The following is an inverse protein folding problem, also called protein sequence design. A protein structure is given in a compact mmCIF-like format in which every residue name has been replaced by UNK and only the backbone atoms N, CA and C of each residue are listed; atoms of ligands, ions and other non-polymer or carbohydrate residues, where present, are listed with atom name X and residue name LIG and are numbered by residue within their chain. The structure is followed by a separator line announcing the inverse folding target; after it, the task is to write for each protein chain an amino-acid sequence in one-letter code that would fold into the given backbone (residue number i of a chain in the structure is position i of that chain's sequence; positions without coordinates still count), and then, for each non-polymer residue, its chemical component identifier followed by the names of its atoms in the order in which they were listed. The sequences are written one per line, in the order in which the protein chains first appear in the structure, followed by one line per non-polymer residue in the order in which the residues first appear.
data_IF_274387278678
#
_entry.id   IF_274387278678
#
_cell.length_a   1.000
_cell.length_b   1.000
_cell.length_c   1.000
_cell.angle_alpha   90.00
_cell.angle_beta   90.00
_cell.angle_gamma   90.00
#
_symmetry.space_group_name_H-M   'P 1'
#
loop_
_entity.id
_entity.type
_entity.pdbx_description
1 polymer ?
#
# COMPACT_ATOMS: atom_id res chain seq x y z
N UNK A 1 -8.57 29.13 -21.33
CA UNK A 1 -7.78 28.15 -22.14
C UNK A 1 -8.14 26.89 -22.01
N UNK A 2 -7.99 26.13 -22.60
CA UNK A 2 -7.61 24.16 -22.65
C UNK A 2 -7.02 23.92 -21.52
N UNK A 3 -7.48 22.59 -20.75
CA UNK A 3 -6.92 22.40 -19.58
C UNK A 3 -6.47 20.75 -20.34
N UNK A 4 -5.65 20.34 -19.73
CA UNK A 4 -4.98 18.76 -20.08
C UNK A 4 -5.24 18.01 -18.69
N UNK A 5 -6.39 17.25 -18.09
CA UNK A 5 -6.19 16.85 -17.11
C UNK A 5 -6.06 15.02 -17.12
N UNK A 6 -5.58 14.50 -16.27
CA UNK A 6 -5.63 13.62 -15.79
C UNK A 6 -6.89 12.33 -15.47
N UNK A 7 -8.08 13.36 -14.99
CA UNK A 7 -9.62 12.72 -14.03
C UNK A 7 -10.18 12.67 -15.07
N UNK A 8 -11.11 11.14 -14.85
CA UNK A 8 -12.23 11.29 -16.02
C UNK A 8 -13.44 11.80 -15.72
N UNK A 9 -14.70 11.58 -16.53
CA UNK A 9 -15.58 12.02 -16.51
C UNK A 9 -16.50 11.98 -15.18
N UNK A 10 -16.46 11.13 -14.68
CA UNK A 10 -16.87 10.43 -13.49
C UNK A 10 -16.15 11.25 -12.32
N UNK A 11 -15.05 11.39 -12.42
CA UNK A 11 -14.02 12.06 -11.38
C UNK A 11 -14.80 13.47 -11.31
N UNK A 12 -14.50 14.31 -12.22
CA UNK A 12 -14.61 15.51 -12.47
C UNK A 12 -16.23 15.87 -11.87
N UNK A 13 -16.99 15.04 -11.80
CA UNK A 13 -18.45 14.80 -11.31
C UNK A 13 -18.89 14.99 -10.14
N UNK A 14 -17.66 13.95 -9.08
CA UNK A 14 -17.32 13.79 -7.94
C UNK A 14 -17.29 14.94 -7.60
N UNK A 15 -15.89 15.64 -7.81
CA UNK A 15 -15.23 17.18 -7.62
C UNK A 15 -16.19 17.89 -7.64
N UNK A 16 -17.03 17.62 -8.71
CA UNK A 16 -17.93 19.30 -8.77
C UNK A 16 -19.09 19.17 -7.55
N UNK A 17 -19.46 17.83 -7.00
CA UNK A 17 -20.39 17.76 -5.64
C UNK A 17 -19.37 18.19 -4.35
N UNK A 18 -18.24 18.10 -4.51
CA UNK A 18 -17.61 18.95 -3.37
C UNK A 18 -17.10 19.85 -3.87
N UNK A 19 -17.73 20.84 -4.42
CA UNK A 19 -17.12 22.00 -4.95
C UNK A 19 -15.59 22.44 -5.35
N UNK A 20 -15.49 21.43 -5.97
CA UNK A 20 -14.15 21.81 -6.60
C UNK A 20 -14.09 21.61 -8.21
N UNK A 21 -13.03 21.88 -8.85
CA UNK A 21 -12.88 21.79 -10.26
C UNK A 21 -11.61 21.31 -10.89
N UNK A 22 -11.64 20.58 -12.00
CA UNK A 22 -10.31 20.01 -12.69
C UNK A 22 -9.30 21.11 -13.18
N UNK A 23 -8.27 20.69 -12.59
CA UNK A 23 -6.96 21.38 -13.15
C UNK A 23 -6.28 20.40 -14.02
N UNK A 24 -4.48 20.96 -14.42
CA UNK A 24 -3.73 20.32 -15.40
C UNK A 24 -3.54 19.14 -14.37
N UNK A 25 -2.79 18.17 -15.21
CA UNK A 25 -1.97 17.07 -15.01
C UNK A 25 -0.76 18.03 -14.61
N UNK A 26 -0.58 17.27 -13.23
CA UNK A 26 1.03 17.40 -13.11
C UNK A 26 2.05 16.36 -13.07
N UNK A 27 3.59 17.00 -13.19
CA UNK A 27 4.45 15.65 -12.78
C UNK A 27 5.30 16.12 -12.07
N UNK A 28 5.76 15.24 -11.41
CA UNK A 28 7.16 15.26 -10.20
C UNK A 28 8.58 14.01 -10.67
N UNK A 29 9.33 14.62 -11.38
CA UNK A 29 10.23 12.83 -11.27
C UNK A 29 11.68 13.45 -10.51
N UNK A 30 12.14 12.18 -10.38
CA UNK A 30 13.61 13.01 -10.09
C UNK A 30 14.41 11.21 -10.06
N UNK A 31 15.54 11.99 -11.15
CA UNK A 31 16.24 10.62 -12.13
C UNK A 31 18.07 10.54 -11.22
N UNK A 32 17.77 8.74 -10.44
CA UNK A 32 19.29 8.94 -9.53
C UNK A 32 20.14 7.84 -10.36
N UNK A 33 21.47 7.93 -10.43
CA UNK A 33 22.32 7.11 -11.47
C UNK A 33 22.51 5.26 -10.19
N UNK A 34 22.54 4.42 -10.97
CA UNK A 34 22.38 2.96 -10.92
C UNK A 34 23.72 3.06 -10.29
N UNK A 35 25.07 3.95 -10.60
CA UNK A 35 26.34 3.46 -9.81
C UNK A 35 26.17 4.12 -8.45
N UNK A 36 25.47 5.01 -8.05
CA UNK A 36 25.35 5.60 -6.68
C UNK A 36 24.32 4.50 -5.96
N UNK A 37 23.13 4.04 -6.33
CA UNK A 37 22.29 3.37 -5.95
C UNK A 37 22.96 1.61 -6.04
N UNK A 38 23.78 1.05 -7.13
CA UNK A 38 24.53 0.12 -6.87
C UNK A 38 25.61 0.00 -5.95
N UNK A 39 26.23 0.80 -5.51
CA UNK A 39 27.54 1.26 -4.75
C UNK A 39 27.14 1.07 -3.61
N UNK A 40 25.53 1.44 -3.11
CA UNK A 40 25.29 1.27 -1.97
C UNK A 40 24.45 0.19 -1.25
N UNK A 41 24.21 -0.59 -2.57
CA UNK A 41 23.92 -2.02 -2.71
C UNK A 41 25.07 -3.40 -2.41
N UNK A 42 26.08 -3.03 -3.43
CA UNK A 42 27.41 -3.93 -3.25
C UNK A 42 27.74 -4.50 -2.04
N UNK A 43 28.16 -3.48 -1.13
CA UNK A 43 28.28 -3.60 0.69
C UNK A 43 27.52 -4.61 1.47
N UNK A 44 26.53 -4.82 0.92
CA UNK A 44 25.05 -5.69 1.51
C UNK A 44 24.90 -6.84 1.11
N UNK A 45 25.88 -7.72 0.58
CA UNK A 45 25.45 -9.41 0.37
C UNK A 45 25.98 -9.92 1.60
N UNK A 46 26.44 -9.66 2.78
CA UNK A 46 26.04 -10.30 3.81
C UNK A 46 24.88 -9.98 4.83
N UNK A 47 24.20 -9.06 4.44
CA UNK A 47 23.06 -8.91 5.51
C UNK A 47 21.92 -10.06 5.81
N UNK A 48 21.73 -10.50 6.67
CA UNK A 48 21.08 -11.05 7.54
C UNK A 48 19.38 -10.50 6.80
N UNK A 49 18.34 -11.70 6.73
CA UNK A 49 17.15 -10.73 5.69
C UNK A 49 16.72 -9.87 6.73
N UNK A 50 15.94 -8.79 6.01
CA UNK A 50 15.45 -7.74 6.56
C UNK A 50 15.71 -6.09 5.88
N UNK A 51 15.30 -5.51 6.57
CA UNK A 51 15.61 -4.20 5.65
C UNK A 51 17.29 -3.61 5.48
N UNK A 52 16.78 -3.15 4.28
CA UNK A 52 18.32 -2.88 3.94
C UNK A 52 18.06 -1.10 4.21
N UNK A 53 18.84 -0.56 5.31
CA UNK A 53 18.44 0.61 5.27
C UNK A 53 19.16 1.72 4.74
N UNK A 54 20.14 1.83 4.00
CA UNK A 54 20.82 3.02 3.25
C UNK A 54 19.89 2.44 1.77
N UNK A 55 19.54 1.42 1.86
CA UNK A 55 18.33 1.06 0.47
C UNK A 55 17.35 2.14 0.15
N UNK A 56 16.74 1.87 1.71
CA UNK A 56 15.78 1.81 1.71
C UNK A 56 15.42 3.33 1.86
N UNK A 57 16.05 3.92 3.11
CA UNK A 57 16.58 5.56 2.48
C UNK A 57 16.71 6.45 1.46
N UNK A 58 17.67 5.96 0.69
CA UNK A 58 17.83 6.16 -0.74
C UNK A 58 16.63 5.97 -1.99
N UNK A 59 16.09 5.36 -1.79
CA UNK A 59 14.73 5.60 -2.64
C UNK A 59 13.42 5.85 -2.34
N UNK A 60 13.56 6.36 -0.43
CA UNK A 60 12.45 7.41 -0.06
C UNK A 60 13.04 9.10 -0.77
N UNK A 61 14.33 9.19 -0.28
CA UNK A 61 14.60 10.66 -0.54
C UNK A 61 14.21 10.61 -2.27
N UNK A 62 14.36 9.52 -3.11
CA UNK A 62 14.09 10.06 -4.47
C UNK A 62 12.60 10.34 -4.69
N UNK A 63 12.59 9.09 -4.15
CA UNK A 63 10.39 9.49 -3.83
C UNK A 63 9.81 10.78 -3.34
N UNK A 64 10.31 10.99 -1.88
CA UNK A 64 9.70 13.14 -1.53
C UNK A 64 10.77 13.89 -2.42
N UNK A 65 11.88 13.68 -3.11
CA UNK A 65 12.44 14.44 -4.28
C UNK A 65 11.32 14.83 -5.32
N UNK A 66 10.95 13.77 -6.04
CA UNK A 66 9.79 13.83 -7.12
C UNK A 66 8.33 14.29 -6.48
N UNK A 67 7.83 13.91 -5.54
CA UNK A 67 6.37 14.03 -4.85
C UNK A 67 6.85 15.75 -4.53
N UNK A 68 7.97 16.52 -4.33
CA UNK A 68 8.03 17.99 -3.98
C UNK A 68 8.07 18.61 -5.32
N UNK A 69 8.33 17.84 -5.94
CA UNK A 69 8.67 18.72 -7.85
C UNK A 69 7.34 18.80 -8.30
N UNK A 70 6.61 17.76 -8.31
CA UNK A 70 5.20 17.55 -8.64
C UNK A 70 4.45 18.57 -7.80
N UNK A 71 4.67 18.79 -6.40
CA UNK A 71 3.72 19.84 -5.46
C UNK A 71 3.75 21.32 -5.89
N UNK A 72 5.18 21.41 -6.65
CA UNK A 72 5.60 22.70 -7.00
C UNK A 72 5.12 22.59 -8.29
N UNK A 73 4.72 22.13 -9.06
CA UNK A 73 4.21 22.50 -10.52
C UNK A 73 2.60 22.70 -9.94
N UNK A 74 1.97 22.07 -9.23
CA UNK A 74 0.73 21.90 -9.38
C UNK A 74 0.24 23.39 -8.02
N UNK A 75 1.49 23.83 -7.44
CA UNK A 75 1.35 25.35 -7.00
C UNK A 75 1.64 26.45 -8.04
N UNK A 76 2.25 26.29 -9.26
CA UNK A 76 2.23 27.12 -9.83
C UNK A 76 1.17 26.98 -11.04
N UNK A 77 0.39 26.05 -10.80
CA UNK A 77 -0.76 26.19 -11.79
C UNK A 77 -2.29 26.59 -10.88
N UNK A 78 -1.42 27.36 -9.50
CA UNK A 78 -2.61 27.74 -8.76
C UNK A 78 -3.82 26.46 -8.21
N UNK A 79 -2.90 25.97 -7.86
CA UNK A 79 -4.32 24.32 -7.77
C UNK A 79 -4.10 24.51 -6.00
N UNK A 80 -5.52 24.41 -5.79
CA UNK A 80 -6.17 23.98 -4.20
C UNK A 80 -5.46 22.40 -4.00
N UNK A 81 -5.19 21.95 -5.05
CA UNK A 81 -4.45 20.42 -4.81
C UNK A 81 -4.26 19.84 -5.47
N UNK A 82 -3.98 18.17 -5.30
CA UNK A 82 -3.94 17.15 -6.68
C UNK A 82 -4.20 15.98 -5.65
N UNK A 83 -5.32 15.50 -6.77
CA UNK A 83 -6.09 13.94 -7.34
C UNK A 83 -5.03 12.94 -7.53
N UNK A 84 -5.52 11.73 -6.93
CA UNK A 84 -4.89 10.92 -7.58
C UNK A 84 -3.79 10.89 -7.82
N UNK A 85 -2.86 10.58 -7.11
CA UNK A 85 -1.20 11.04 -7.03
C UNK A 85 -0.94 9.50 -6.89
N UNK A 86 -0.10 9.10 -8.28
CA UNK A 86 0.07 7.68 -8.37
C UNK A 86 2.04 7.92 -8.27
N UNK A 87 2.87 6.81 -7.63
CA UNK A 87 3.66 6.58 -7.56
C UNK A 87 4.30 5.73 -8.87
N UNK A 88 5.63 5.69 -9.19
CA UNK A 88 6.00 4.63 -10.11
C UNK A 88 7.89 4.93 -9.93
N UNK A 89 7.86 3.57 -9.76
CA UNK A 89 9.88 3.37 -10.30
C UNK A 89 9.99 2.81 -11.14
N UNK A 90 10.42 3.86 -12.29
CA UNK A 90 10.96 3.08 -13.67
C UNK A 90 12.69 3.00 -13.42
N UNK A 91 13.22 1.72 -14.06
CA UNK A 91 14.55 1.39 -14.33
C UNK A 91 14.64 2.27 -16.09
N UNK A 92 15.56 2.83 -16.22
CA UNK A 92 16.12 2.68 -17.67
C UNK A 92 17.29 3.29 -17.82
N UNK A 93 18.34 2.94 -19.02
CA UNK A 93 18.97 3.26 -19.51
C UNK A 93 20.37 3.75 -18.28
N UNK A 94 20.72 3.01 -17.14
CA UNK A 94 21.61 2.75 -16.35
C UNK A 94 21.31 3.97 -14.90
N UNK A 95 19.99 4.18 -14.95
CA UNK A 95 19.71 4.88 -13.96
C UNK A 95 17.85 4.02 -13.43
N UNK A 96 17.31 4.73 -12.55
CA UNK A 96 16.03 4.63 -11.67
C UNK A 96 15.58 6.16 -11.80
N UNK A 97 14.36 6.21 -11.93
CA UNK A 97 12.92 7.57 -12.05
C UNK A 97 12.17 6.95 -10.83
N UNK A 98 12.11 8.04 -9.99
CA UNK A 98 10.84 8.20 -9.55
C UNK A 98 10.08 9.11 -10.00
N UNK A 99 8.49 8.39 -9.88
CA UNK A 99 7.83 9.63 -11.23
C UNK A 99 6.22 9.83 -9.98
N UNK A 100 6.04 10.61 -10.04
CA UNK A 100 4.88 11.00 -9.31
C UNK A 100 4.17 12.09 -10.69
N UNK A 101 2.69 11.18 -10.49
CA UNK A 101 1.94 12.12 -11.77
C UNK A 101 0.33 12.13 -11.05
N UNK A 102 0.07 13.39 -10.86
CA UNK A 102 -1.36 13.69 -10.65
C UNK A 102 -2.26 14.59 -11.26
N UNK A 103 -3.76 15.26 -11.03
CA UNK A 103 -4.48 16.18 -11.20
C UNK A 103 -4.60 17.34 -10.55
N UNK A 104 -4.25 18.56 -10.60
CA UNK A 104 -4.50 19.77 -9.78
C UNK A 104 -6.12 19.44 -9.83
N UNK A 105 -6.50 20.13 -8.79
CA UNK A 105 -7.68 20.74 -8.31
C UNK A 105 -8.10 21.73 -7.66
N UNK A 106 -9.05 22.81 -8.25
CA UNK A 106 -9.27 24.19 -7.39
C UNK A 106 -10.62 24.26 -6.72
N UNK A 107 -10.69 24.72 -5.45
CA UNK A 107 -11.51 24.79 -4.96
C UNK A 107 -12.31 26.01 -5.53
N UNK A 108 -14.23 25.67 -5.96
CA UNK A 108 -14.91 27.24 -6.38
C UNK A 108 -14.68 28.51 -5.35
N UNK A 109 -14.85 27.98 -4.00
CA UNK A 109 -14.75 29.33 -2.74
C UNK A 109 -13.04 29.03 -2.39
N UNK A 110 -13.05 30.65 -1.84
CA UNK A 110 -12.10 30.36 -1.20
C UNK A 110 -11.13 29.42 0.01
N UNK A 111 -10.40 28.24 -1.43
CA UNK A 111 -9.97 26.99 -1.01
C UNK A 111 -8.75 27.41 0.56
N UNK A 112 -9.44 26.14 1.71
CA UNK A 112 -8.06 26.12 2.47
C UNK A 112 -7.11 25.45 2.08
N UNK A 113 -6.09 25.28 3.22
CA UNK A 113 -4.60 24.61 3.24
C UNK A 113 -4.51 23.66 1.67
N UNK A 114 -3.25 23.55 0.99
CA UNK A 114 -3.24 23.10 -0.46
C UNK A 114 -3.08 21.55 0.65
N UNK A 115 -3.60 20.75 -0.11
CA UNK A 115 -3.80 19.06 -0.12
C UNK A 115 -3.25 18.03 -1.20
N UNK A 116 -2.98 17.01 -1.53
CA UNK A 116 -2.60 16.10 -2.31
C UNK A 116 -3.27 14.53 -1.80
N UNK A 117 -3.89 13.61 -2.47
CA UNK A 117 -4.70 12.58 -2.15
C UNK A 117 -3.72 11.29 -3.10
N UNK A 118 -3.79 10.02 -2.23
CA UNK A 118 -3.66 8.86 -2.53
C UNK A 118 -4.43 8.62 -3.91
N UNK A 119 -6.16 8.41 -3.41
CA UNK A 119 -6.76 8.19 -4.09
C UNK A 119 -7.43 9.17 -5.22
N UNK A 120 -8.35 8.32 -6.21
CA UNK A 120 -8.75 9.28 -7.40
C UNK A 120 -9.83 10.05 -7.16
N UNK A 121 -10.27 11.08 -7.75
CA UNK A 121 -11.24 12.13 -7.40
C UNK A 121 -12.85 11.33 -6.98
N UNK A 122 -13.01 9.98 -7.55
CA UNK A 122 -14.07 9.12 -7.04
C UNK A 122 -13.85 9.12 -5.26
N UNK A 123 -12.36 8.86 -5.10
CA UNK A 123 -12.42 7.82 -3.60
C UNK A 123 -12.17 9.25 -2.98
N UNK A 124 -11.69 10.60 -3.43
CA UNK A 124 -11.82 11.53 -2.61
C UNK A 124 -13.04 12.49 -2.05
N UNK A 125 -13.99 12.07 -3.44
CA UNK A 125 -15.52 12.18 -3.11
C UNK A 125 -15.88 11.28 -1.76
N UNK A 126 -15.74 10.27 -1.97
CA UNK A 126 -16.09 9.01 -0.93
C UNK A 126 -15.36 9.66 0.82
N UNK A 127 -13.79 10.11 0.71
CA UNK A 127 -13.61 10.30 1.91
C UNK A 127 -14.35 11.58 2.42
N UNK A 128 -13.99 12.31 1.80
CA UNK A 128 -14.30 14.02 2.21
C UNK A 128 -16.08 13.37 2.37
N UNK A 129 -17.18 12.96 2.29
CA UNK A 129 -18.57 12.49 3.10
C UNK A 129 -18.50 11.95 3.73
N UNK A 130 -17.39 11.23 3.99
CA UNK A 130 -17.95 10.07 4.96
C UNK A 130 -16.61 11.42 6.44
N UNK A 131 -16.96 12.53 6.16
CA UNK A 131 -15.72 13.12 7.27
C UNK A 131 -14.47 13.38 7.32
N UNK A 132 -14.12 12.84 6.67
CA UNK A 132 -12.15 12.98 6.37
C UNK A 132 -11.89 14.19 5.07
N UNK A 133 -11.34 15.24 6.05
CA UNK A 133 -9.90 15.91 5.53
C UNK A 133 -8.91 15.77 4.70
N UNK A 134 -8.62 15.99 3.92
CA UNK A 134 -7.61 15.86 3.06
C UNK A 134 -6.32 16.58 3.78
N UNK A 135 -5.44 15.79 3.76
CA UNK A 135 -4.20 16.75 4.34
C UNK A 135 -3.01 16.70 2.80
N UNK A 136 -2.75 15.22 2.38
CA UNK A 136 -1.50 14.89 1.98
C UNK A 136 -1.42 13.79 1.40
N UNK A 137 -0.76 13.00 0.13
CA UNK A 137 -0.48 11.70 -0.04
C UNK A 137 1.17 11.55 0.92
N UNK A 138 0.30 10.27 1.96
CA UNK A 138 1.46 10.07 2.47
C UNK A 138 2.05 8.69 2.01
N UNK A 139 3.23 8.35 2.20
CA UNK A 139 3.97 6.71 1.64
C UNK A 139 5.03 7.03 2.31
N UNK A 140 5.07 4.99 2.76
CA UNK A 140 5.97 4.59 3.73
C UNK A 140 6.73 3.13 2.76
N UNK A 141 8.25 3.53 2.33
CA UNK A 141 8.36 2.58 1.67
C UNK A 141 9.79 2.16 2.34
N UNK A 142 10.13 0.46 2.21
CA UNK A 142 11.13 -0.28 2.57
C UNK A 142 11.59 -1.63 1.94
N UNK A 143 12.97 -1.22 1.54
CA UNK A 143 13.58 -2.62 0.65
C UNK A 143 14.34 -3.02 1.77
N UNK A 144 14.19 -4.30 1.27
CA UNK A 144 14.63 -5.78 2.19
C UNK A 144 15.07 -6.74 1.07
N UNK A 145 15.70 -7.91 1.94
CA UNK A 145 16.55 -9.03 1.36
C UNK A 145 15.78 -9.85 1.99
N UNK A 146 15.68 -11.36 1.33
CA UNK A 146 14.77 -11.96 1.76
C UNK A 146 15.81 -13.13 2.61
N UNK A 147 17.35 -12.59 2.24
CA UNK A 147 18.33 -13.48 3.15
C UNK A 147 18.24 -14.82 3.48
N UNK A 148 17.73 -15.42 2.10
CA UNK A 148 17.79 -17.23 2.28
C UNK A 148 19.30 -17.84 1.49
N UNK A 149 20.39 -16.88 2.16
CA UNK A 149 21.90 -17.37 1.19
C UNK A 149 23.05 -17.81 2.46
N UNK A 150 23.11 -17.85 3.89
CA UNK A 150 24.12 -18.24 4.18
C UNK A 150 24.21 -18.03 5.93
N UNK A 151 23.18 -17.26 6.93
CA UNK A 151 23.27 -17.32 8.15
C UNK A 151 22.69 -18.06 9.04
N UNK A 152 20.70 -18.13 8.23
CA UNK A 152 19.82 -19.36 9.23
C UNK A 152 19.48 -20.24 8.59
N UNK A 153 19.97 -21.06 7.54
CA UNK A 153 20.11 -22.47 7.22
C UNK A 153 20.71 -23.09 7.77
N UNK A 154 22.25 -22.56 8.40
CA UNK A 154 23.40 -23.28 9.39
C UNK A 154 22.43 -23.44 10.69
N UNK A 155 21.57 -22.62 11.11
CA UNK A 155 21.07 -23.01 12.21
C UNK A 155 19.55 -23.69 12.41
N UNK A 156 19.15 -23.66 11.27
CA UNK A 156 17.80 -24.49 10.64
C UNK A 156 18.19 -26.21 10.85
N UNK A 157 18.86 -26.88 12.07
CA UNK A 157 19.12 -28.23 12.17
C UNK A 157 17.63 -28.73 13.00
N UNK A 158 17.02 -28.26 12.70
CA UNK A 158 15.34 -29.36 13.42
C UNK A 158 14.49 -28.77 12.30
N UNK A 159 13.90 -29.25 10.85
CA UNK A 159 12.92 -30.62 11.05
C UNK A 159 11.69 -30.83 12.29
N UNK A 160 10.75 -29.48 12.13
CA UNK A 160 9.62 -29.23 12.59
C UNK A 160 8.76 -28.94 11.20
N UNK A 161 7.62 -29.95 11.23
CA UNK A 161 6.49 -29.52 10.79
C UNK A 161 5.69 -27.96 11.35
N UNK A 162 5.42 -27.14 10.65
CA UNK A 162 5.12 -25.92 11.14
C UNK A 162 5.87 -24.70 10.46
N UNK A 163 5.39 -23.55 11.17
CA UNK A 163 5.80 -22.39 10.60
C UNK A 163 7.37 -21.90 11.10
N UNK A 164 8.44 -21.50 10.42
CA UNK A 164 9.47 -21.26 10.72
C UNK A 164 9.18 -19.68 11.26
N UNK A 165 9.03 -19.51 12.70
CA UNK A 165 8.79 -18.15 13.36
C UNK A 165 9.80 -16.82 13.05
N UNK A 166 11.27 -17.49 12.88
CA UNK A 166 12.16 -16.39 12.71
C UNK A 166 12.04 -15.70 11.47
N UNK A 167 11.64 -16.68 10.05
CA UNK A 167 11.53 -15.91 9.13
C UNK A 167 9.97 -14.97 9.15
N UNK A 168 9.01 -16.00 9.55
CA UNK A 168 7.30 -14.85 9.81
C UNK A 168 7.91 -13.61 10.43
N UNK A 169 8.91 -13.34 11.84
CA UNK A 169 8.61 -12.38 12.39
C UNK A 169 9.61 -11.08 11.91
N UNK A 170 10.80 -12.15 10.92
CA UNK A 170 11.78 -11.07 9.72
C UNK A 170 10.81 -10.03 8.74
N UNK A 171 9.61 -10.82 8.38
CA UNK A 171 8.58 -10.16 7.56
C UNK A 171 7.48 -9.25 7.88
N UNK A 172 6.75 -9.66 9.32
CA UNK A 172 6.38 -9.19 9.75
C UNK A 172 6.77 -7.81 9.86
N UNK A 173 8.41 -7.62 10.88
CA UNK A 173 8.66 -6.64 11.47
C UNK A 173 8.85 -5.90 10.16
N UNK A 174 9.04 -6.55 9.06
CA UNK A 174 9.87 -5.62 7.43
C UNK A 174 8.48 -4.60 7.13
N UNK A 175 7.29 -5.18 6.85
CA UNK A 175 6.08 -4.85 6.76
C UNK A 175 5.55 -3.88 7.88
N UNK A 176 5.55 -4.09 9.18
CA UNK A 176 4.96 -2.96 10.44
C UNK A 176 6.08 -1.78 9.77
N UNK A 177 7.10 -1.77 9.64
CA UNK A 177 8.39 -0.64 9.60
C UNK A 177 7.72 0.14 8.24
N UNK A 178 7.30 -0.73 6.80
CA UNK A 178 6.71 0.53 6.32
C UNK A 178 5.32 1.26 6.26
N UNK A 179 4.83 0.69 7.14
CA UNK A 179 3.17 1.21 8.01
C UNK A 179 3.76 2.21 8.77
N UNK A 180 4.61 1.92 9.87
CA UNK A 180 5.30 3.24 10.78
C UNK A 180 5.45 4.30 10.42
N UNK A 181 6.16 4.26 8.82
CA UNK A 181 6.76 5.59 8.13
C UNK A 181 5.88 6.11 7.40
N UNK A 182 5.09 5.30 6.53
CA UNK A 182 3.67 6.15 6.41
C UNK A 182 3.01 6.81 7.69
N UNK A 183 2.41 6.72 8.75
CA UNK A 183 1.76 6.68 9.71
C UNK A 183 2.90 8.29 10.45
N UNK A 184 4.33 8.18 10.39
CA UNK A 184 5.41 9.31 10.76
C UNK A 184 5.09 10.13 10.10
N UNK A 185 4.78 10.24 8.71
CA UNK A 185 4.90 11.66 7.65
C UNK A 185 3.50 12.03 8.02
N UNK A 186 2.66 11.34 8.10
CA UNK A 186 0.88 11.61 8.25
C UNK A 186 0.99 12.49 9.96
N UNK A 187 1.51 11.97 10.84
CA UNK A 187 1.59 12.40 12.08
C UNK A 187 2.26 13.68 11.79
N UNK A 188 3.53 13.98 11.46
CA UNK A 188 4.31 15.11 10.85
C UNK A 188 3.42 16.11 10.70
N UNK A 189 2.48 15.69 9.22
CA UNK A 189 1.84 16.95 8.44
C UNK A 189 0.44 17.20 9.21
N UNK A 190 0.34 16.37 10.62
CA UNK A 190 -0.52 16.89 11.25
C UNK A 190 -2.40 16.11 11.06
N UNK A 191 -1.72 15.06 9.89
CA UNK A 191 -3.44 14.05 9.77
C UNK A 191 -3.53 13.27 11.32
N UNK A 192 -4.71 12.56 11.43
CA UNK A 192 -5.18 11.72 12.68
C UNK A 192 -5.47 10.36 11.90
N UNK A 193 -5.15 10.22 10.67
CA UNK A 193 -5.52 8.97 9.65
C UNK A 193 -4.78 8.93 8.38
N UNK A 194 -4.78 7.62 8.28
CA UNK A 194 -4.25 7.35 6.71
C UNK A 194 -5.24 6.01 6.57
N UNK A 195 -5.83 6.78 5.32
CA UNK A 195 -7.27 5.81 4.68
C UNK A 195 -6.63 5.81 2.72
N UNK A 196 -7.49 4.33 2.26
CA UNK A 196 -6.96 4.21 1.24
C UNK A 196 -5.49 3.87 0.95
N UNK A 197 -5.16 3.10 1.87
CA UNK A 197 -4.12 3.11 1.97
C UNK A 197 -3.79 1.56 1.06
N UNK A 198 -2.94 1.41 -0.26
CA UNK A 198 -2.56 0.74 -1.62
C UNK A 198 -1.22 0.22 -0.89
N UNK A 199 -0.93 -1.26 -0.84
CA UNK A 199 0.27 -1.72 -0.80
C UNK A 199 0.81 -2.37 -1.60
N UNK A 200 1.94 -2.25 -2.17
CA UNK A 200 2.93 -2.51 -3.54
C UNK A 200 3.98 -3.28 -3.05
N UNK A 201 4.48 -4.21 -3.81
CA UNK A 201 6.15 -5.18 -3.39
C UNK A 201 6.25 -4.87 -4.48
N UNK A 202 7.42 -4.19 -5.14
CA UNK A 202 7.85 -4.40 -6.79
C UNK A 202 9.27 -4.89 -6.28
N UNK A 203 10.00 -5.62 -7.05
CA UNK A 203 11.11 -6.41 -7.04
C UNK A 203 12.50 -5.47 -7.35
N UNK A 204 13.48 -4.73 -6.77
CA UNK A 204 14.27 -3.68 -6.83
C UNK A 204 15.58 -4.09 -6.75
N UNK A 205 16.40 -4.58 -8.28
CA UNK A 205 17.93 -4.92 -7.99
C UNK A 205 18.69 -5.77 -6.95
N UNK A 206 17.64 -6.99 -7.14
CA UNK A 206 18.39 -8.17 -6.14
C UNK A 206 17.32 -8.11 -4.63
N UNK A 207 16.92 -6.80 -4.56
CA UNK A 207 16.31 -6.41 -3.23
C UNK A 207 14.09 -6.49 -3.34
N UNK A 208 13.80 -6.69 -2.73
CA UNK A 208 12.06 -6.24 -2.61
C UNK A 208 11.83 -4.83 -2.15
N UNK A 209 11.28 -3.98 -2.76
CA UNK A 209 10.49 -2.71 -2.10
C UNK A 209 9.66 -3.16 -1.46
N UNK A 210 8.46 -3.02 -0.46
CA UNK A 210 7.20 -2.71 -0.22
C UNK A 210 7.09 -1.62 -0.17
N UNK A 211 5.86 -0.45 -0.79
CA UNK A 211 5.50 0.43 -0.50
C UNK A 211 3.97 0.55 -0.20
N UNK A 212 3.98 1.35 0.92
CA UNK A 212 2.45 1.97 1.52
C UNK A 212 2.16 3.17 0.80
N UNK A 213 1.11 3.30 0.26
CA UNK A 213 0.58 4.75 0.18
C UNK A 213 -0.70 4.96 -0.05
N UNK A 214 -1.20 6.09 0.84
CA UNK A 214 -2.60 6.23 0.95
C UNK A 214 -2.57 8.27 1.50
N UNK A 215 -4.07 8.76 1.53
CA UNK A 215 -4.19 9.90 1.98
C UNK A 215 -4.10 9.78 3.46
N UNK A 216 -3.31 10.80 3.78
CA UNK A 216 -3.44 11.18 5.05
C UNK A 216 -4.53 12.29 5.43
N UNK A 217 -5.10 12.37 6.33
CA UNK A 217 -6.37 12.70 6.56
C UNK A 217 -6.58 13.42 7.84
N UNK A 218 -7.47 14.51 8.60
CA UNK A 218 -8.69 14.46 9.60
C UNK A 218 -9.82 14.38 9.39
N UNK A 219 -10.16 13.02 10.48
CA UNK A 219 -11.20 13.45 10.90
C UNK A 219 -11.60 13.94 12.28
N UNK A 220 -12.56 14.62 12.64
CA UNK A 220 -12.76 15.61 13.49
C UNK A 220 -13.76 14.91 14.60
N UNK A 221 -13.99 13.52 14.75
CA UNK A 221 -14.81 12.06 15.62
C UNK A 221 -13.90 11.42 16.05
N UNK A 222 -12.53 11.18 15.46
CA UNK A 222 -11.77 10.55 16.01
C UNK A 222 -11.34 10.66 17.16
N UNK A 223 -10.96 10.12 18.09
CA UNK A 223 -10.27 10.22 19.49
C UNK A 223 -9.16 11.12 19.52
N UNK A 224 -8.66 11.63 20.56
CA UNK A 224 -7.21 12.48 20.54
C UNK A 224 -5.90 11.57 20.50
N UNK A 225 -5.85 10.22 21.01
CA UNK A 225 -5.57 9.53 20.82
C UNK A 225 -4.85 9.13 19.01
N UNK A 226 -5.61 9.41 18.58
CA UNK A 226 -5.35 9.22 16.90
C UNK A 226 -4.34 10.82 16.84
N UNK A 227 -4.14 12.02 17.28
CA UNK A 227 -3.34 12.55 16.83
C UNK A 227 -1.70 12.10 17.28
N UNK A 228 -1.94 11.18 18.16
CA UNK A 228 -0.19 10.46 18.38
C UNK A 228 0.16 9.63 17.74
N UNK A 229 -1.09 8.84 17.15
CA UNK A 229 -1.06 7.42 16.32
C UNK A 229 -1.83 7.90 15.47
N UNK A 230 -2.12 8.12 14.51
CA UNK A 230 -2.65 7.95 13.73
C UNK A 230 -3.14 6.64 13.19
N UNK A 231 -5.16 6.50 12.61
CA UNK A 231 -5.49 5.15 12.44
C UNK A 231 -5.37 4.90 10.85
N UNK A 232 -4.60 3.92 10.51
CA UNK A 232 -4.86 3.22 9.31
C UNK A 232 -5.78 2.36 8.86
N UNK A 233 -6.26 2.54 7.46
CA UNK A 233 -6.92 1.68 6.75
C UNK A 233 -6.84 1.51 5.18
N UNK A 234 -7.05 0.20 4.97
CA UNK A 234 -6.74 0.02 3.69
C UNK A 234 -8.28 -0.37 2.66
N UNK A 235 -9.41 -0.05 3.51
CA UNK A 235 -10.35 0.11 3.02
C UNK A 235 -10.75 1.20 1.55
N UNK A 236 -10.98 0.56 0.77
CA UNK A 236 -11.68 1.87 -0.74
C UNK A 236 -12.46 3.01 -0.26
N UNK A 237 -12.39 3.75 -1.30
CA UNK A 237 -13.56 5.19 -0.56
C UNK A 237 -14.61 4.65 -0.27
N UNK A 238 -15.27 3.87 -1.03
CA UNK A 238 -16.51 3.43 -1.04
C UNK A 238 -16.42 2.61 0.22
N UNK A 239 -15.49 1.66 0.94
CA UNK A 239 -15.85 0.55 1.37
C UNK A 239 -15.70 1.93 2.87
N UNK A 240 -14.71 2.60 3.18
CA UNK A 240 -14.66 3.69 4.15
C UNK A 240 -15.86 4.22 4.49
N UNK A 241 -16.95 4.58 3.13
CA UNK A 241 -17.90 5.44 3.31
C UNK A 241 -18.96 4.79 4.27
N UNK A 242 -19.07 3.43 3.55
CA UNK A 242 -19.79 2.36 3.85
C UNK A 242 -19.61 1.48 5.20
N UNK A 243 -18.62 2.11 5.85
CA UNK A 243 -18.11 1.41 7.23
C UNK A 243 -18.62 2.55 7.80
N UNK A 244 -18.73 4.09 7.71
CA UNK A 244 -18.97 5.01 8.37
C UNK A 244 -19.94 5.74 8.14
N UNK A 245 -21.39 5.02 7.24
CA UNK A 245 -22.42 5.17 7.24
C UNK A 245 -23.78 4.03 7.98
N UNK A 246 -22.71 3.10 8.79
CA UNK A 246 -22.62 2.07 9.92
C UNK A 246 -22.22 2.71 11.01
N UNK A 247 -21.45 4.09 11.46
CA UNK A 247 -20.84 4.13 12.35
C UNK A 247 -19.87 3.36 12.69
N UNK A 248 -19.10 2.93 11.90
CA UNK A 248 -17.91 1.71 12.53
C UNK A 248 -16.62 3.27 11.44
N UNK A 249 -15.50 3.11 12.61
CA UNK A 249 -14.36 3.93 12.15
C UNK A 249 -13.04 2.81 11.92
N UNK A 250 -12.57 3.19 11.09
CA UNK A 250 -11.03 2.49 11.32
C UNK A 250 -10.49 2.80 12.46
N UNK A 251 -9.70 1.62 12.99
CA UNK A 251 -8.81 1.92 13.60
C UNK A 251 -7.35 1.49 13.64
N UNK A 252 -6.86 0.43 12.54
CA UNK A 252 -5.53 0.04 11.92
C UNK A 252 -5.67 -0.47 11.20
N UNK A 253 -4.97 -0.75 10.42
CA UNK A 253 -4.20 -1.99 8.86
C UNK A 253 -3.71 -2.31 9.68
N UNK A 254 -3.98 -3.75 9.69
CA UNK A 254 -3.20 -5.10 10.30
C UNK A 254 -2.61 -5.99 9.41
N UNK A 255 -1.52 -6.69 9.80
CA UNK A 255 -0.97 -7.35 8.48
C UNK A 255 -0.24 -8.48 9.37
N UNK A 256 -0.33 -9.58 8.91
CA UNK A 256 0.08 -10.67 9.38
C UNK A 256 1.00 -11.92 8.06
N UNK A 257 1.93 -12.42 8.81
CA UNK A 257 2.97 -13.02 7.68
C UNK A 257 3.24 -14.29 8.62
N UNK A 258 3.19 -15.46 7.64
CA UNK A 258 3.29 -16.81 8.09
C UNK A 258 4.21 -17.79 7.20
N UNK A 259 5.50 -17.89 6.87
CA UNK A 259 6.17 -18.32 6.58
C UNK A 259 6.96 -20.28 6.85
N UNK A 260 6.55 -20.56 5.89
CA UNK A 260 6.76 -22.30 6.10
C UNK A 260 7.51 -22.35 5.16
N UNK A 261 8.23 -24.25 5.21
CA UNK A 261 9.35 -25.17 4.08
C UNK A 261 8.62 -25.87 3.49
N UNK A 262 8.72 -26.30 2.17
CA UNK A 262 8.54 -26.84 0.84
C UNK A 262 9.37 -28.22 1.37
N UNK A 263 11.32 -27.08 2.09
CA UNK A 263 11.91 -28.61 1.79
C UNK A 263 11.91 -29.78 2.67
N UNK A 264 11.16 -29.69 4.11
CA UNK A 264 10.41 -30.99 4.67
C UNK A 264 10.12 -31.86 3.71
N UNK A 265 8.69 -30.96 2.87
CA UNK A 265 7.48 -31.77 1.89
C UNK A 265 8.80 -32.18 0.86
N UNK A 266 9.73 -32.12 -0.03
CA UNK A 266 10.43 -31.75 -0.99
C UNK A 266 10.80 -33.07 -1.28
N UNK A 267 11.64 -33.65 0.05
CA UNK A 267 12.22 -35.28 0.44
C UNK A 267 11.33 -36.26 0.13
N UNK A 268 10.21 -35.81 0.77
CA UNK A 268 8.64 -36.57 0.61
C UNK A 268 8.38 -36.04 -0.51
N UNK A 269 7.77 -35.43 -1.83
CA UNK A 269 7.56 -35.18 -2.94
C UNK A 269 8.29 -36.03 -3.62
N UNK A 270 9.72 -35.82 -3.93
CA UNK A 270 10.64 -36.75 -5.24
C UNK A 270 10.14 -38.36 -4.66
N UNK A 271 9.47 -38.72 -3.43
CA UNK A 271 8.96 -40.27 -3.35
C UNK A 271 7.54 -40.57 -3.67
N UNK A 272 7.27 -38.93 -3.78
CA UNK A 272 5.24 -39.10 -3.94
C UNK A 272 5.40 -39.41 -5.59
N UNK A 273 6.15 -38.41 -6.42
CA UNK A 273 6.18 -38.28 -7.66
C UNK A 273 6.20 -39.57 -8.95
N UNK A 274 6.13 -40.88 -7.93
CA UNK A 274 5.38 -42.06 -8.32
C UNK A 274 4.39 -42.17 -8.43
N UNK A 275 3.48 -41.14 -7.50
CA UNK A 275 1.93 -41.35 -6.98
C UNK A 275 1.40 -40.84 -7.15
N UNK A 276 0.70 -39.70 -8.07
CA UNK A 276 -0.62 -39.06 -7.74
C UNK A 276 -0.76 -38.36 -8.93
N UNK A 277 -2.18 -38.29 -9.19
CA UNK A 277 -3.26 -37.95 -10.25
C UNK A 277 -4.17 -37.19 -8.82
N UNK A 278 -4.07 -35.89 -8.43
CA UNK A 278 -4.80 -36.14 -7.07
C UNK A 278 -4.50 -34.58 -6.15
N UNK A 279 -5.04 -34.50 -4.96
CA UNK A 279 -4.41 -33.21 -4.02
C UNK A 279 -3.33 -33.58 -3.34
N UNK A 280 -2.14 -33.00 -2.72
CA UNK A 280 -1.80 -33.25 -1.95
C UNK A 280 -2.13 -32.85 -0.46
N UNK A 281 -2.13 -33.79 -0.07
CA UNK A 281 -2.56 -33.78 1.50
C UNK A 281 -1.83 -32.88 2.78
N UNK A 282 -0.77 -32.64 2.54
CA UNK A 282 0.66 -32.23 3.61
C UNK A 282 0.50 -30.80 3.45
N UNK A 283 0.46 -30.76 1.40
CA UNK A 283 0.64 -29.27 1.00
C UNK A 283 -0.41 -28.60 1.18
N UNK A 284 -2.04 -29.21 1.87
CA UNK A 284 -3.02 -28.36 1.35
C UNK A 284 -3.26 -28.53 3.55
N UNK A 285 -3.01 -29.26 3.84
CA UNK A 285 -2.65 -29.10 5.67
C UNK A 285 -1.73 -27.90 5.99
N UNK A 286 -0.73 -27.65 5.09
CA UNK A 286 0.87 -26.67 5.63
C UNK A 286 -0.31 -25.38 5.02
N UNK A 287 -0.67 -24.93 4.28
CA UNK A 287 -1.56 -23.74 3.86
C UNK A 287 -2.55 -23.49 4.62
N UNK A 288 -3.12 -24.56 5.08
CA UNK A 288 -4.51 -24.62 6.11
C UNK A 288 -3.72 -24.05 7.81
N UNK A 289 -2.39 -24.73 7.57
CA UNK A 289 -2.35 -23.86 9.37
C UNK A 289 -1.37 -23.16 9.18
N UNK A 290 -1.11 -22.81 7.95
CA UNK A 290 -0.06 -20.96 7.48
C UNK A 290 -1.63 -20.14 7.81
N UNK A 291 -2.75 -20.12 6.94
CA UNK A 291 -3.75 -19.50 6.85
C UNK A 291 -3.96 -19.62 8.30
N UNK A 292 -4.29 -20.25 9.51
CA UNK A 292 -4.91 -20.48 10.71
C UNK A 292 -4.17 -19.29 11.37
N UNK A 293 -2.58 -19.72 11.55
CA UNK A 293 -2.01 -18.88 12.78
C UNK A 293 -1.86 -17.29 11.96
N UNK A 294 -1.86 -17.04 10.74
CA UNK A 294 -1.57 -15.57 9.67
C UNK A 294 -2.81 -15.11 10.46
N UNK A 295 -4.47 -15.57 10.37
CA UNK A 295 -5.26 -14.77 10.94
C UNK A 295 -5.50 -14.93 12.29
N UNK A 296 -5.23 -15.90 12.71
CA UNK A 296 -5.39 -15.56 14.42
C UNK A 296 -4.63 -14.10 15.04
N UNK A 297 -3.34 -14.14 14.78
CA UNK A 297 -2.36 -13.13 15.31
C UNK A 297 -3.21 -11.73 14.18
N UNK A 298 -3.57 -11.73 13.33
CA UNK A 298 -4.61 -10.27 12.68
C UNK A 298 -5.64 -10.17 14.11
N UNK A 299 -6.62 -11.28 14.44
CA UNK A 299 -7.67 -11.39 15.43
C UNK A 299 -7.12 -10.77 17.18
N UNK A 300 -5.75 -11.15 17.08
CA UNK A 300 -5.02 -11.03 18.40
C UNK A 300 -4.91 -9.72 18.19
N UNK A 301 -4.12 -8.88 17.35
CA UNK A 301 -4.08 -7.61 17.27
C UNK A 301 -4.83 -6.65 17.50
N UNK A 302 -6.24 -6.92 17.05
CA UNK A 302 -7.61 -6.31 16.49
C UNK A 302 -8.12 -6.33 18.13
N UNK A 303 -8.34 -7.39 18.63
CA UNK A 303 -8.87 -7.86 20.05
C UNK A 303 -7.96 -6.97 21.21
N UNK A 304 -6.52 -6.95 20.86
CA UNK A 304 -5.32 -5.72 21.94
C UNK A 304 -6.18 -4.32 21.35
N UNK A 305 -6.11 -3.92 20.22
CA UNK A 305 -6.73 -2.52 20.15
C UNK A 305 -8.05 -2.06 20.41
N UNK A 306 -9.00 -3.55 20.57
CA UNK A 306 -10.12 -2.89 21.23
C UNK A 306 -10.92 -3.01 19.88
N UNK A 307 -10.70 -3.20 18.76
CA UNK A 307 -11.48 -3.23 17.50
C UNK A 307 -12.44 -4.43 17.56
N UNK A 308 -13.59 -4.03 17.05
CA UNK A 308 -14.87 -5.01 17.02
C UNK A 308 -14.48 -6.08 16.14
N UNK A 309 -14.63 -5.53 14.68
CA UNK A 309 -14.24 -6.58 13.37
C UNK A 309 -12.31 -5.97 13.06
N UNK A 310 -12.09 -7.00 11.86
CA UNK A 310 -11.30 -7.40 10.65
C UNK A 310 -12.02 -6.86 9.42
N UNK A 311 -12.34 -6.04 8.82
CA UNK A 311 -12.66 -6.43 7.37
C UNK A 311 -11.91 -6.47 6.22
N UNK A 312 -12.35 -6.58 5.09
CA UNK A 312 -12.02 -6.54 4.09
C UNK A 312 -10.54 -7.34 3.79
N UNK A 313 -10.54 -8.08 4.56
CA UNK A 313 -8.90 -8.97 4.87
C UNK A 313 -9.10 -9.93 3.32
N UNK A 314 -7.65 -9.10 2.95
CA UNK A 314 -7.22 -10.35 1.83
C UNK A 314 -6.36 -11.24 2.10
N UNK A 315 -5.99 -12.00 1.53
CA UNK A 315 -4.50 -13.29 1.50
C UNK A 315 -4.16 -13.92 0.21
N UNK A 316 -2.40 -13.57 0.72
CA UNK A 316 -2.11 -13.86 -0.78
C UNK A 316 -0.90 -14.97 -0.46
N UNK A 317 -0.48 -16.05 -0.90
CA UNK A 317 0.34 -17.11 -0.91
C UNK A 317 1.47 -16.59 -2.21
N UNK A 318 3.22 -16.45 -1.90
CA UNK A 318 3.71 -16.20 -2.61
C UNK A 318 5.10 -17.28 -2.28
N UNK A 319 5.79 -17.97 -3.35
CA UNK A 319 7.02 -18.93 -2.90
C UNK A 319 7.88 -17.73 -3.34
N UNK A 320 8.90 -18.02 -1.91
CA UNK A 320 9.90 -16.91 -1.76
C UNK A 320 11.03 -17.21 -1.96
N UNK A 321 11.33 -18.35 -2.74
CA UNK A 321 12.66 -19.39 -3.32
C UNK A 321 13.04 -20.20 -2.35
N UNK A 322 14.06 -20.85 -2.37
CA UNK A 322 14.57 -22.13 -1.49
C UNK A 322 13.24 -22.93 -0.92
N UNK A 323 12.26 -23.26 -1.78
CA UNK A 323 11.33 -23.74 -1.04
C UNK A 323 10.61 -23.53 0.12
N UNK A 324 10.66 -22.06 0.09
CA UNK A 324 9.73 -21.55 1.28
C UNK A 324 8.28 -20.99 0.56
N UNK A 325 7.32 -20.96 1.74
CA UNK A 325 6.08 -20.59 1.07
C UNK A 325 5.90 -19.57 1.99
N UNK A 326 5.08 -17.86 1.97
CA UNK A 326 4.63 -17.37 2.56
C UNK A 326 2.99 -17.35 2.16
N UNK A 327 2.39 -17.44 3.57
CA UNK A 327 0.98 -16.88 3.54
C UNK A 327 0.93 -15.78 4.53
N UNK A 328 0.37 -14.88 3.72
CA UNK A 328 0.00 -13.60 4.04
C UNK A 328 -1.14 -12.76 4.53
N UNK A 329 -2.12 -12.54 5.35
CA UNK A 329 -3.10 -11.42 5.38
C UNK A 329 -3.30 -10.28 5.67
N UNK A 330 -3.78 -9.64 5.00
CA UNK A 330 -3.93 -8.34 5.30
C UNK A 330 -5.53 -7.91 5.70
N UNK A 331 -5.91 -6.66 6.32
CA UNK A 331 -7.05 -6.31 6.46
C UNK A 331 -7.50 -5.03 8.04
N UNK A 332 -8.39 -4.37 7.68
CA UNK A 332 -8.87 -3.31 8.04
C UNK A 332 -9.31 -3.53 10.23
N UNK A 333 -8.96 -3.15 10.45
CA UNK A 333 -9.52 -3.26 12.49
C UNK A 333 -10.14 -1.98 12.41
N UNK A 334 -12.07 -2.02 12.78
CA UNK A 334 -12.36 -1.70 12.99
C UNK A 334 -13.49 -1.64 14.02
N UNK A 335 -14.29 -0.15 14.32
CA UNK A 335 -15.25 -0.21 15.56
C UNK A 335 -16.12 0.73 15.76
N UNK A 336 -17.44 0.81 16.31
CA UNK A 336 -18.23 1.88 16.53
C UNK A 336 -17.61 2.53 17.19
N UNK A 337 -17.65 3.97 16.89
CA UNK A 337 -17.47 5.08 17.57
C UNK A 337 -18.78 6.48 17.36
N UNK A 338 -19.49 6.70 18.05
CA UNK A 338 -19.87 8.18 18.48
C UNK A 338 -19.43 9.45 17.42
N UNK A 339 -20.44 9.22 16.79
CA UNK A 339 -20.13 10.40 15.88
C UNK A 339 -19.51 10.23 14.43
N UNK A 340 -19.36 9.28 13.71
CA UNK A 340 -19.23 8.59 12.78
C UNK A 340 -20.61 8.61 11.70
N UNK A 341 -20.61 9.31 11.02
CA UNK A 341 -21.47 9.23 10.21
C UNK A 341 -21.29 10.02 8.76
N UNK A 342 -21.77 9.98 7.56
CA UNK A 342 -21.57 10.51 6.26
C UNK A 342 -22.59 11.44 5.73
N UNK A 343 -21.99 12.12 4.82
CA UNK A 343 -22.68 13.74 4.44
C UNK A 343 -24.30 13.42 3.92
N UNK A 344 -23.87 12.85 2.92
CA UNK A 344 -24.77 12.00 1.85
C UNK A 344 -25.68 10.48 2.14
N UNK A 345 -27.24 10.63 1.51
CA UNK A 345 -27.57 9.81 1.90
C UNK A 345 -27.33 8.09 1.33
N UNK A 346 -26.46 8.49 0.34
CA UNK A 346 -25.91 7.78 -0.68
C UNK A 346 -24.89 7.97 -2.04
N UNK A 347 -23.80 6.85 -2.38
CA UNK A 347 -22.83 7.83 -3.14
C UNK A 347 -23.82 7.58 -4.56
N UNK A 348 -23.54 8.92 -5.73
CA UNK A 348 -23.68 8.58 -6.78
C UNK A 348 -23.40 7.72 -7.64
N UNK A 349 -24.02 7.46 -8.67
CA UNK A 349 -23.16 6.53 -9.79
C UNK A 349 -22.06 6.73 -10.28
N UNK A 350 -21.66 7.75 -9.95
CA UNK A 350 -20.25 8.64 -10.62
C UNK A 350 -19.10 8.02 -9.77
N UNK A 351 -19.75 8.16 -8.18
CA UNK A 351 -18.31 7.66 -7.37
C UNK A 351 -18.70 5.87 -7.36
N UNK A 352 -19.23 5.17 -7.69
CA UNK A 352 -19.04 3.65 -7.91
C UNK A 352 -18.73 3.05 -9.42
N UNK A 353 -18.84 4.02 -10.55
CA UNK A 353 -18.39 3.86 -11.51
C UNK A 353 -17.23 3.63 -12.04
N UNK A 354 -16.45 2.57 -12.42
CA UNK A 354 -15.37 1.81 -13.06
C UNK A 354 -15.37 2.73 -14.18
N UNK A 355 -14.16 2.94 -14.22
CA UNK A 355 -14.03 3.94 -16.05
C UNK A 355 -13.81 2.86 -17.26
N UNK A 356 -13.55 2.64 -18.36
CA UNK A 356 -13.67 1.67 -19.16
C UNK A 356 -12.50 2.24 -20.12
N UNK A 357 -11.63 1.21 -20.11
CA UNK A 357 -10.37 1.79 -20.79
C UNK A 357 -10.90 1.67 -22.63
N UNK A 358 -10.73 2.48 -22.59
CA UNK A 358 -11.67 2.80 -24.45
C UNK A 358 -10.32 2.30 -25.68
N UNK A 359 -8.62 2.38 -24.92
CA UNK A 359 -7.61 1.52 -25.12
C UNK A 359 -7.62 0.08 -24.86
N UNK A 360 -7.85 -0.67 -25.68
CA UNK A 360 -7.54 -1.97 -25.14
C UNK A 360 -6.10 -2.61 -25.98
N UNK A 361 -5.43 -2.92 -25.20
CA UNK A 361 -4.03 -3.21 -25.80
C UNK A 361 -4.46 -4.72 -26.80
N UNK A 362 -4.44 -4.27 -28.04
CA UNK A 362 -3.87 -5.28 -29.27
C UNK A 362 -2.63 -4.95 -29.24
N UNK A 363 -1.40 -5.17 -29.09
CA UNK A 363 -0.03 -4.89 -29.28
C UNK A 363 0.02 -4.22 -30.25
N UNK A 364 0.79 -2.74 -30.07
CA UNK A 364 1.24 -2.15 -30.91
C UNK A 364 2.65 -2.20 -31.65
N UNK A 365 2.96 -3.55 -30.85
CA UNK A 365 4.07 -4.15 -31.81
C UNK A 365 5.03 -3.99 -31.04
N UNK A 366 4.77 -3.75 -29.88
CA UNK A 366 5.99 -3.70 -28.76
C UNK A 366 4.96 -3.19 -27.37
N UNK A 367 5.50 -4.37 -26.84
CA UNK A 367 4.71 -4.07 -24.70
C UNK A 367 4.86 -3.11 -24.12
N UNK A 368 3.55 -2.23 -24.09
CA UNK A 368 3.68 -1.70 -22.96
C UNK A 368 4.03 -2.02 -21.44
N UNK A 369 5.21 -1.83 -20.83
CA UNK A 369 4.95 -2.56 -19.75
C UNK A 369 4.19 -1.64 -18.85
N UNK A 370 2.83 -2.32 -18.71
CA UNK A 370 1.81 -1.70 -17.74
C UNK A 370 1.80 -2.95 -16.53
N UNK A 371 2.64 -3.30 -16.02
CA UNK A 371 3.01 -3.67 -14.65
C UNK A 371 2.44 -2.82 -13.29
N UNK A 372 0.81 -2.87 -13.46
CA UNK A 372 0.08 -1.78 -12.84
C UNK A 372 -1.03 -1.87 -12.56
N UNK A 373 -1.57 -2.17 -12.05
CA UNK A 373 -3.19 -2.24 -11.59
C UNK A 373 -4.30 -3.07 -11.95
N UNK A 374 -5.39 -3.72 -11.13
CA UNK A 374 -6.35 -4.62 -11.29
C UNK A 374 -6.44 -4.52 -10.32
#
# INVERSE_FOLDING_TARGET
MAKVTGLSGNEIFCLALKNYSAGEIVVGNSVNSMGFLGGIGAGLKNMLGGEITQVTAAIHEGRANAFERMRKEAAQHGASGVAGVSSELRSFSGSTEFLFVGSCVHARDASSRFFTTAGDAQELYCHMDAGYEPIQHAFGNIAYSMGVGGGIMGSLKTLVRGEISEYSNIFNTTRHKALERLVSQAKADGANAVVGIRTTILPWMGTHEMLMAGTASRHGALPASADSNPVTSDLTGEELWAMTSLGYAPVKLLMSTSIYSLGVVGGFMAAFKSFTKGEISDLTTLIHDAREIAIARLKDEADELGAEEVVGVKTYIAEIGSGLVEFMAIGTAVKKMPGFSVKSAGLPAQAISRDKDTWIDGDFGFSLDRSGSS
#
